data_IF_836418773324
#
_entry.id   IF_836418773324
#
_cell.length_a   1.000
_cell.length_b   1.000
_cell.length_c   1.000
_cell.angle_alpha   90.00
_cell.angle_beta   90.00
_cell.angle_gamma   90.00
#
_symmetry.space_group_name_H-M   'P 1'
#
loop_
_entity.id
_entity.type
_entity.pdbx_description
1 polymer ?
#
# COMPACT_ATOMS: atom_id res chain seq x y z
N UNK A 1 14.56 12.07 31.61
CA UNK A 1 15.31 12.55 30.51
C UNK A 1 16.56 12.31 29.73
N UNK A 2 17.38 11.05 31.03
CA UNK A 2 18.45 11.06 30.80
C UNK A 2 18.59 9.86 29.37
N UNK A 3 17.77 8.80 29.02
CA UNK A 3 18.13 8.03 28.18
C UNK A 3 18.05 8.49 26.57
N UNK A 4 17.88 10.07 26.67
CA UNK A 4 17.80 10.53 25.55
C UNK A 4 18.70 11.01 25.30
N UNK A 5 19.66 11.43 26.07
CA UNK A 5 21.59 12.23 26.14
C UNK A 5 22.03 10.70 25.58
N UNK A 6 22.07 9.93 25.98
CA UNK A 6 22.57 8.49 25.72
C UNK A 6 23.09 8.32 24.05
N UNK A 7 21.64 8.24 23.26
CA UNK A 7 21.75 7.95 21.81
C UNK A 7 21.94 9.20 21.10
N UNK A 8 21.97 9.86 21.96
CA UNK A 8 22.75 11.78 21.24
C UNK A 8 24.77 11.99 21.01
N UNK A 9 25.05 11.18 21.58
CA UNK A 9 26.53 11.14 22.11
C UNK A 9 27.09 10.64 20.61
N UNK A 10 26.65 10.69 19.56
CA UNK A 10 27.39 10.39 18.20
C UNK A 10 26.88 11.01 16.92
N UNK A 11 26.24 12.55 17.38
CA UNK A 11 26.17 13.22 15.52
C UNK A 11 27.25 13.71 15.44
N UNK A 12 28.19 13.10 14.28
CA UNK A 12 28.58 13.76 13.84
C UNK A 12 28.46 14.33 12.56
N UNK A 13 28.43 15.85 12.36
CA UNK A 13 27.57 16.84 11.53
C UNK A 13 28.89 16.61 10.59
N UNK A 14 28.26 15.95 9.37
CA UNK A 14 29.04 16.15 7.82
C UNK A 14 28.67 17.03 7.53
N UNK A 15 29.47 18.03 7.27
CA UNK A 15 29.07 18.82 6.07
C UNK A 15 29.43 18.70 4.67
N UNK A 16 28.69 18.55 3.95
CA UNK A 16 29.17 18.43 1.94
C UNK A 16 28.94 19.54 1.68
N UNK A 17 30.03 20.09 0.98
CA UNK A 17 30.36 21.38 0.11
C UNK A 17 30.22 20.67 -1.79
N UNK A 18 29.16 21.06 -2.09
CA UNK A 18 29.24 20.68 -3.80
C UNK A 18 28.83 22.37 -4.30
N UNK A 19 29.66 22.21 -5.53
CA UNK A 19 29.26 23.90 -6.25
C UNK A 19 29.34 22.79 -7.82
N UNK A 20 27.96 23.31 -8.54
CA UNK A 20 27.15 23.21 -9.51
C UNK A 20 26.94 24.59 -10.46
N UNK A 21 26.90 24.47 -11.25
CA UNK A 21 27.04 25.80 -12.13
C UNK A 21 25.43 26.06 -12.70
N UNK A 22 24.77 26.77 -12.99
CA UNK A 22 23.25 27.43 -13.13
C UNK A 22 22.94 25.89 -14.33
N UNK A 23 23.88 25.37 -15.37
CA UNK A 23 23.27 24.62 -16.10
C UNK A 23 23.01 23.19 -15.73
N UNK A 24 23.93 22.72 -14.65
CA UNK A 24 23.99 21.42 -14.09
C UNK A 24 22.85 21.67 -13.21
N UNK A 25 22.18 22.66 -12.54
CA UNK A 25 20.90 22.42 -11.71
C UNK A 25 19.54 22.13 -12.66
N UNK A 26 19.72 23.41 -13.94
CA UNK A 26 18.51 23.59 -14.88
C UNK A 26 18.75 21.92 -15.35
N UNK A 27 19.37 20.94 -15.94
CA UNK A 27 19.75 20.19 -16.54
C UNK A 27 19.13 19.12 -15.35
N UNK A 28 19.78 18.81 -14.24
CA UNK A 28 19.08 18.39 -12.96
C UNK A 28 17.81 18.31 -12.54
N UNK A 29 17.01 19.64 -12.51
CA UNK A 29 15.49 19.83 -12.62
C UNK A 29 15.43 19.38 -13.23
N UNK A 30 15.32 20.02 -14.55
CA UNK A 30 14.74 19.12 -15.87
C UNK A 30 14.28 18.11 -16.01
N UNK A 31 15.54 17.34 -16.21
CA UNK A 31 15.34 15.67 -15.75
C UNK A 31 14.56 14.85 -14.56
N UNK A 32 14.68 15.31 -13.65
CA UNK A 32 13.83 15.31 -11.97
C UNK A 32 12.29 15.59 -12.18
N UNK A 33 12.11 16.82 -12.68
CA UNK A 33 10.46 16.99 -13.24
C UNK A 33 9.74 16.37 -14.37
N UNK A 34 10.89 16.13 -15.20
CA UNK A 34 9.86 14.95 -16.63
C UNK A 34 9.71 13.67 -15.91
N UNK A 35 10.67 13.19 -15.38
CA UNK A 35 10.42 11.91 -14.56
C UNK A 35 8.98 11.72 -13.99
N UNK A 36 9.18 12.82 -12.62
CA UNK A 36 7.56 12.94 -11.98
C UNK A 36 6.60 12.90 -12.88
N UNK A 37 6.07 14.14 -13.95
CA UNK A 37 5.50 14.00 -15.05
C UNK A 37 5.09 12.74 -15.42
N UNK A 38 6.11 11.95 -15.99
CA UNK A 38 5.60 10.64 -16.43
C UNK A 38 5.51 9.78 -15.30
N UNK A 39 6.15 9.80 -14.32
CA UNK A 39 5.24 9.25 -13.22
C UNK A 39 3.70 9.29 -12.95
N UNK A 40 3.79 10.52 -12.67
CA UNK A 40 2.00 10.95 -12.33
C UNK A 40 1.10 10.84 -13.42
N UNK A 41 1.70 11.09 -14.57
CA UNK A 41 0.87 10.48 -15.76
C UNK A 41 0.07 9.00 -15.71
N UNK A 42 1.09 8.56 -15.80
CA UNK A 42 1.01 6.83 -15.56
C UNK A 42 -0.08 6.47 -14.12
N UNK A 43 0.22 7.22 -13.12
CA UNK A 43 -0.17 6.77 -12.11
C UNK A 43 -2.16 7.15 -12.48
N UNK A 44 -2.41 8.52 -12.95
CA UNK A 44 -3.78 9.06 -13.72
C UNK A 44 -3.92 7.90 -14.41
N UNK A 45 -3.56 7.49 -14.98
CA UNK A 45 -3.65 6.27 -16.37
C UNK A 45 -4.62 5.32 -15.77
N UNK A 46 -3.18 4.46 -14.47
CA UNK A 46 -3.67 3.65 -14.33
C UNK A 46 -5.37 3.41 -13.52
N UNK A 47 -5.50 5.03 -12.37
CA UNK A 47 -6.65 5.11 -11.61
C UNK A 47 -7.81 5.29 -12.74
N UNK A 48 -7.35 5.88 -13.21
CA UNK A 48 -8.79 6.19 -14.81
C UNK A 48 -9.51 4.80 -15.65
N UNK A 49 -8.33 3.86 -15.63
CA UNK A 49 -8.80 2.16 -15.89
C UNK A 49 -9.02 1.30 -14.94
N UNK A 50 -8.95 1.65 -13.65
CA UNK A 50 -9.39 1.00 -12.66
C UNK A 50 -10.93 1.64 -12.28
N UNK A 51 -10.74 2.65 -12.07
CA UNK A 51 -12.49 3.57 -11.90
C UNK A 51 -13.22 2.71 -13.02
N UNK A 52 -12.97 2.74 -14.25
CA UNK A 52 -13.93 2.30 -15.74
C UNK A 52 -14.36 1.08 -15.18
N UNK A 53 -13.31 0.19 -14.64
CA UNK A 53 -13.86 -1.11 -14.60
C UNK A 53 -14.22 -1.80 -13.40
N UNK A 54 -13.79 -0.86 -11.90
CA UNK A 54 -14.76 -1.11 -11.17
C UNK A 54 -16.12 -0.44 -11.22
N UNK A 55 -16.24 0.59 -11.67
CA UNK A 55 -18.08 1.01 -12.53
C UNK A 55 -19.00 0.06 -12.72
N UNK A 56 -18.21 -0.93 -13.04
CA UNK A 56 -18.50 -1.78 -13.69
C UNK A 56 -18.83 -3.50 -13.28
N UNK A 57 -18.13 -2.98 -11.71
CA UNK A 57 -18.45 -4.46 -11.10
C UNK A 57 -19.36 -4.91 -10.66
N UNK A 58 -20.00 -6.30 -10.76
CA UNK A 58 -20.88 -6.81 -9.69
C UNK A 58 -20.83 -7.47 -8.38
N UNK A 59 -21.88 -7.23 -8.06
CA UNK A 59 -21.55 -8.03 -6.77
C UNK A 59 -20.78 -9.80 -6.35
N UNK A 60 -19.99 -10.21 -6.35
CA UNK A 60 -18.79 -11.33 -6.60
C UNK A 60 -19.59 -12.34 -6.12
N UNK A 61 -20.62 -12.39 -5.62
CA UNK A 61 -21.42 -13.93 -4.86
C UNK A 61 -22.51 -13.41 -6.44
N UNK A 62 -22.97 -13.25 -6.86
CA UNK A 62 -24.15 -12.64 -7.92
C UNK A 62 -25.11 -12.22 -6.62
N UNK A 63 -25.44 -12.87 -5.68
CA UNK A 63 -26.40 -12.19 -4.75
C UNK A 63 -26.08 -12.16 -3.54
N UNK A 64 -27.01 -10.68 -3.22
CA UNK A 64 -26.34 -10.56 -1.40
C UNK A 64 -27.62 -11.24 -0.47
N UNK A 65 -26.78 -11.80 0.89
CA UNK A 65 -27.01 -13.19 1.25
C UNK A 65 -27.83 -11.87 2.66
N UNK A 66 -29.23 -12.40 3.08
CA UNK A 66 -30.15 -11.22 4.09
C UNK A 66 -29.31 -10.75 4.85
N UNK A 67 -29.81 -9.20 4.80
CA UNK A 67 -28.56 -8.30 5.75
C UNK A 67 -27.24 -8.19 5.10
N UNK A 68 -26.95 -8.26 4.31
CA UNK A 68 -25.28 -8.12 3.87
C UNK A 68 -26.20 -6.91 2.34
N UNK A 69 -26.88 -6.74 2.65
CA UNK A 69 -27.17 -6.06 1.17
C UNK A 69 -27.41 -4.17 2.68
N UNK A 70 -27.92 -4.45 3.23
CA UNK A 70 -27.97 -3.54 4.37
C UNK A 70 -26.96 -2.78 5.05
N UNK A 71 -26.02 -3.87 5.22
CA UNK A 71 -24.58 -3.66 5.55
C UNK A 71 -23.89 -2.73 4.46
N UNK A 72 -23.45 -3.00 3.27
CA UNK A 72 -23.24 -2.64 2.05
C UNK A 72 -23.44 -1.60 2.12
N UNK A 73 -25.14 -1.04 2.37
CA UNK A 73 -26.04 0.05 1.46
C UNK A 73 -25.39 1.42 2.59
N UNK A 74 -25.32 0.98 3.79
CA UNK A 74 -24.78 1.84 5.28
C UNK A 74 -23.21 2.40 4.74
N UNK A 75 -22.40 0.93 4.31
CA UNK A 75 -20.89 1.14 4.39
C UNK A 75 -20.79 2.56 3.24
N UNK A 76 -21.58 2.37 2.08
CA UNK A 76 -21.48 3.23 1.01
C UNK A 76 -21.79 4.44 1.43
N UNK A 77 -23.31 4.56 1.94
CA UNK A 77 -23.46 6.12 2.63
C UNK A 77 -22.65 6.56 3.74
N UNK A 78 -22.25 5.96 4.67
CA UNK A 78 -20.69 6.24 5.30
C UNK A 78 -19.84 6.99 4.55
N UNK A 79 -19.28 6.16 3.43
CA UNK A 79 -18.33 7.13 2.61
C UNK A 79 -18.33 7.87 2.63
N UNK A 80 -20.11 7.89 1.51
CA UNK A 80 -20.30 9.33 0.96
C UNK A 80 -20.80 10.88 1.73
N UNK A 81 -21.12 10.52 2.82
CA UNK A 81 -21.18 11.30 3.44
C UNK A 81 -19.89 11.73 4.56
N UNK A 82 -19.08 11.14 4.84
CA UNK A 82 -18.39 11.22 6.10
C UNK A 82 -18.90 10.13 7.19
N UNK A 83 -18.19 10.16 8.39
CA UNK A 83 -18.32 9.75 9.32
C UNK A 83 -17.77 8.56 9.98
N UNK A 84 -18.46 8.10 10.88
CA UNK A 84 -18.16 6.60 11.43
C UNK A 84 -19.46 5.60 11.52
N UNK A 85 -19.04 4.48 11.41
CA UNK A 85 -20.04 3.22 10.96
C UNK A 85 -19.60 2.25 11.93
N UNK A 86 -20.68 2.03 12.68
CA UNK A 86 -20.18 0.68 13.97
C UNK A 86 -21.56 -0.24 13.69
N UNK A 87 -21.22 -1.46 13.14
CA UNK A 87 -21.75 -2.40 12.43
C UNK A 87 -21.72 -4.03 13.23
N UNK A 88 -22.38 -4.42 14.19
CA UNK A 88 -22.71 -5.60 14.91
C UNK A 88 -23.15 -6.67 13.73
N UNK A 89 -23.24 -7.63 13.54
CA UNK A 89 -23.62 -8.60 12.53
C UNK A 89 -23.15 -9.84 12.93
N UNK A 90 -23.91 -11.04 12.49
CA UNK A 90 -23.53 -12.27 13.01
C UNK A 90 -22.65 -13.16 12.31
N UNK A 91 -21.71 -14.03 12.23
CA UNK A 91 -20.99 -14.45 11.55
C UNK A 91 -21.63 -15.28 10.24
N UNK A 92 -20.58 -15.35 9.80
CA UNK A 92 -20.91 -16.28 7.89
C UNK A 92 -21.86 -15.17 7.54
N UNK A 93 -22.31 -14.09 7.53
CA UNK A 93 -23.05 -13.26 6.66
C UNK A 93 -22.15 -12.81 5.47
N UNK A 94 -21.28 -12.65 5.75
CA UNK A 94 -20.48 -12.14 4.27
C UNK A 94 -19.88 -10.91 5.00
N UNK A 95 -19.35 -10.14 6.04
CA UNK A 95 -19.34 -9.02 6.67
C UNK A 95 -17.89 -8.70 5.33
N UNK A 96 -16.89 -8.92 5.47
CA UNK A 96 -15.86 -8.78 4.35
C UNK A 96 -16.37 -8.10 3.26
N UNK A 97 -16.78 -8.92 2.30
CA UNK A 97 -17.62 -8.08 0.65
C UNK A 97 -18.13 -7.39 1.35
N UNK A 98 -18.92 -7.34 2.21
CA UNK A 98 -20.59 -6.37 2.82
C UNK A 98 -19.08 -4.72 2.68
N UNK A 99 -18.36 -5.03 3.41
CA UNK A 99 -17.42 -3.49 3.18
C UNK A 99 -17.18 -3.24 2.08
N UNK A 100 -15.83 -4.14 1.42
CA UNK A 100 -14.84 -4.20 0.31
C UNK A 100 -15.76 -3.77 -0.94
N UNK A 101 -17.06 -4.49 -1.17
CA UNK A 101 -17.87 -3.78 -2.76
C UNK A 101 -17.95 -2.76 -2.63
N UNK A 102 -18.66 -1.84 -1.95
CA UNK A 102 -19.18 -0.55 -1.36
C UNK A 102 -18.30 0.45 -1.58
N UNK A 103 -16.96 0.07 -0.70
CA UNK A 103 -15.94 0.76 -0.82
C UNK A 103 -15.30 0.81 -2.44
N UNK A 104 -15.08 -0.20 -2.88
CA UNK A 104 -14.64 -0.61 -4.21
C UNK A 104 -15.60 0.61 -5.29
N UNK A 105 -17.26 0.36 -5.03
CA UNK A 105 -17.89 0.84 -5.64
C UNK A 105 -17.39 2.78 -5.41
N UNK A 106 -17.58 3.28 -4.41
CA UNK A 106 -17.28 4.25 -3.94
C UNK A 106 -15.97 4.90 -4.58
N UNK A 107 -14.76 4.19 -4.38
CA UNK A 107 -13.49 4.00 -5.22
C UNK A 107 -13.20 4.84 -6.50
N UNK A 108 -14.33 4.12 -7.01
CA UNK A 108 -14.68 4.11 -8.94
C UNK A 108 -15.51 5.57 -9.03
N UNK A 109 -16.13 5.80 -7.95
CA UNK A 109 -17.04 7.30 -7.89
C UNK A 109 -15.89 8.43 -7.71
N UNK A 110 -14.54 8.44 -7.02
CA UNK A 110 -13.68 9.54 -6.68
C UNK A 110 -14.00 9.78 -5.12
N UNK A 111 -14.98 9.53 -4.47
CA UNK A 111 -15.35 9.68 -3.27
C UNK A 111 -13.92 9.36 -1.98
N UNK A 112 -13.31 8.65 -2.35
CA UNK A 112 -11.84 8.31 -1.71
C UNK A 112 -10.71 8.00 -2.55
N UNK A 113 -8.89 8.04 -2.65
CA UNK A 113 -8.59 7.84 -3.32
C UNK A 113 -7.85 6.16 -2.87
N UNK A 114 -7.60 5.97 -1.53
CA UNK A 114 -7.36 4.32 -1.32
C UNK A 114 -8.35 3.99 0.03
N UNK A 115 -8.52 2.66 0.14
CA UNK A 115 -8.93 2.17 1.16
C UNK A 115 -8.08 1.27 2.67
N UNK A 116 -7.89 1.56 3.51
CA UNK A 116 -7.26 0.63 4.37
C UNK A 116 -7.84 -0.44 5.17
N UNK A 117 -7.91 -1.68 5.11
CA UNK A 117 -8.52 -2.85 5.43
C UNK A 117 -7.67 -3.31 6.86
N UNK A 118 -8.35 -2.44 7.98
CA UNK A 118 -7.51 -3.17 9.46
C UNK A 118 -8.02 -4.71 9.53
N UNK A 119 -7.08 -5.48 10.05
CA UNK A 119 -7.69 -6.49 10.92
C UNK A 119 -6.61 -7.22 12.14
N UNK A 120 -7.28 -7.68 13.21
CA UNK A 120 -6.44 -8.26 14.15
C UNK A 120 -6.57 -9.71 14.19
N UNK A 121 -6.84 -10.16 13.14
CA UNK A 121 -6.78 -11.40 13.08
C UNK A 121 -6.07 -12.11 11.43
N UNK A 122 -5.21 -13.03 11.56
CA UNK A 122 -4.59 -13.71 10.59
C UNK A 122 -5.84 -14.10 8.98
N UNK A 123 -7.12 -14.66 10.27
CA UNK A 123 -8.01 -14.76 9.63
C UNK A 123 -9.19 -13.91 8.59
N UNK A 124 -9.32 -13.13 9.18
CA UNK A 124 -9.44 -11.45 8.68
C UNK A 124 -9.01 -11.22 7.44
N UNK A 125 -7.22 -11.38 7.84
CA UNK A 125 -6.58 -10.95 6.35
C UNK A 125 -7.31 -11.94 5.35
N UNK A 126 -6.57 -13.08 5.72
CA UNK A 126 -7.17 -13.88 4.54
C UNK A 126 -8.71 -14.16 3.73
N UNK A 127 -9.87 -13.39 4.70
CA UNK A 127 -10.96 -13.06 4.28
C UNK A 127 -10.89 -11.89 3.35
N UNK A 128 -9.87 -10.98 3.15
CA UNK A 128 -10.15 -9.70 2.55
C UNK A 128 -9.31 -9.99 1.42
N UNK A 129 -7.86 -10.96 1.34
CA UNK A 129 -7.29 -11.02 0.78
C UNK A 129 -8.26 -12.10 -0.73
N UNK A 130 -9.03 -12.89 -0.02
CA UNK A 130 -10.05 -14.06 -0.60
C UNK A 130 -10.88 -13.02 -1.74
N UNK A 131 -11.12 -11.86 -1.12
CA UNK A 131 -12.66 -11.28 -1.24
C UNK A 131 -11.93 -10.38 -2.47
N UNK A 132 -10.93 -9.78 -2.35
CA UNK A 132 -9.95 -8.73 -3.38
C UNK A 132 -9.75 -9.50 -4.73
N UNK A 133 -9.68 -10.75 -4.13
CA UNK A 133 -8.64 -12.38 -5.67
C UNK A 133 -10.16 -12.38 -6.26
N UNK A 134 -11.74 -12.68 -5.38
CA UNK A 134 -12.96 -12.64 -6.46
C UNK A 134 -13.03 -11.67 -7.31
N UNK A 135 -13.05 -9.94 -6.42
CA UNK A 135 -13.02 -9.03 -7.38
C UNK A 135 -12.15 -8.97 -8.56
N UNK A 136 -10.82 -9.35 -8.71
CA UNK A 136 -9.90 -9.29 -9.92
C UNK A 136 -10.30 -10.58 -10.79
N UNK A 137 -10.94 -11.60 -10.53
CA UNK A 137 -11.65 -11.94 -11.42
C UNK A 137 -12.68 -11.66 -12.30
N UNK A 138 -13.52 -10.32 -11.84
CA UNK A 138 -14.10 -9.41 -12.91
C UNK A 138 -13.15 -8.88 -13.78
N UNK A 139 -12.09 -8.43 -13.40
CA UNK A 139 -10.91 -7.63 -14.68
C UNK A 139 -11.16 -6.26 -13.93
N UNK A 140 -10.97 -6.07 -12.67
CA UNK A 140 -10.86 -4.58 -12.00
C UNK A 140 -8.77 -4.75 -11.85
N UNK A 141 -8.38 -3.66 -12.51
CA UNK A 141 -7.19 -3.72 -12.03
C UNK A 141 -7.14 -3.10 -10.70
N UNK A 142 -7.63 -3.38 -9.38
CA UNK A 142 -7.47 -3.25 -8.32
C UNK A 142 -6.33 -3.29 -7.70
N UNK A 143 -5.38 -2.82 -7.26
CA UNK A 143 -3.98 -3.31 -6.64
C UNK A 143 -3.97 -3.18 -5.18
N UNK A 144 -4.08 -4.78 -4.52
CA UNK A 144 -4.01 -4.74 -2.97
C UNK A 144 -2.82 -5.69 -2.53
N UNK A 145 -2.41 -4.40 -1.53
CA UNK A 145 -1.11 -4.66 -0.51
C UNK A 145 -1.27 -5.22 0.65
N UNK A 146 -0.66 -6.54 1.05
CA UNK A 146 -0.88 -6.85 2.18
C UNK A 146 0.60 -6.49 2.95
N UNK A 147 0.78 -5.63 3.86
CA UNK A 147 1.37 -5.21 4.59
C UNK A 147 1.72 -6.93 5.54
N UNK A 148 3.05 -6.51 5.38
CA UNK A 148 4.22 -7.73 6.79
C UNK A 148 5.02 -6.96 7.42
N UNK A 149 4.99 -7.63 9.01
CA UNK A 149 5.36 -7.13 10.02
C UNK A 149 6.74 -7.45 9.69
N UNK A 150 7.93 -6.37 9.83
CA UNK A 150 9.43 -6.60 9.66
C UNK A 150 10.10 -8.14 10.27
N UNK A 151 9.75 -8.42 11.45
CA UNK A 151 10.51 -9.82 11.57
C UNK A 151 10.13 -10.43 11.25
N UNK A 152 9.08 -10.70 9.74
CA UNK A 152 8.54 -11.90 9.17
C UNK A 152 9.22 -11.62 7.84
N UNK A 153 9.32 -10.50 7.11
CA UNK A 153 9.89 -10.03 5.92
C UNK A 153 10.89 -10.09 6.00
N UNK A 154 11.75 -9.63 6.63
CA UNK A 154 13.44 -9.19 6.68
C UNK A 154 14.25 -10.60 6.21
N UNK A 155 14.59 -9.70 4.71
CA UNK A 155 16.17 -11.38 4.55
C UNK A 155 17.45 -11.28 5.11
N UNK A 156 17.51 -9.91 6.00
CA UNK A 156 18.69 -10.10 6.95
C UNK A 156 18.47 -9.50 8.33
N UNK A 157 17.45 -10.20 9.11
CA UNK A 157 16.86 -10.41 10.54
C UNK A 157 18.95 -10.11 11.41
N UNK A 158 18.31 -9.36 12.40
CA UNK A 158 19.63 -8.84 13.45
C UNK A 158 20.64 -7.78 12.87
N UNK A 159 20.29 -7.52 11.82
CA UNK A 159 21.79 -6.51 10.97
C UNK A 159 21.03 -5.06 10.96
N UNK A 160 21.76 -4.23 10.93
CA UNK A 160 21.13 -2.65 10.74
C UNK A 160 20.57 -2.52 9.54
N UNK A 161 20.27 -1.59 9.30
CA UNK A 161 19.11 -1.39 8.04
C UNK A 161 19.78 -0.26 6.86
N UNK A 162 21.09 -0.15 7.06
CA UNK A 162 22.10 0.48 6.39
C UNK A 162 22.94 -0.36 5.53
N UNK A 163 23.40 0.41 4.24
CA UNK A 163 24.48 -0.16 3.40
C UNK A 163 25.31 -0.91 3.39
N UNK A 164 25.93 -0.77 4.99
CA UNK A 164 27.00 -1.09 5.41
C UNK A 164 26.85 -2.85 5.59
N UNK A 165 25.70 -2.78 6.83
CA UNK A 165 25.69 -3.93 7.33
C UNK A 165 24.90 -4.92 6.36
N UNK A 166 23.61 -4.36 5.69
CA UNK A 166 22.88 -5.08 4.83
C UNK A 166 22.70 -4.90 3.13
N UNK A 167 22.77 -6.10 2.46
CA UNK A 167 22.85 -5.65 0.89
C UNK A 167 21.85 -5.05 0.29
N UNK A 168 20.38 -5.89 0.84
CA UNK A 168 19.33 -5.37 -0.03
C UNK A 168 18.99 -3.82 0.62
N UNK A 169 19.96 -3.15 1.56
CA UNK A 169 19.67 -1.23 2.07
C UNK A 169 20.76 -0.85 0.96
N UNK A 170 22.12 -1.35 0.36
CA UNK A 170 22.93 -1.08 -0.10
C UNK A 170 22.49 -0.32 -1.59
N UNK A 171 22.05 0.53 -2.00
CA UNK A 171 21.71 1.36 -3.29
C UNK A 171 20.41 0.88 -3.45
N UNK A 172 19.63 0.86 -2.45
CA UNK A 172 18.01 0.64 -2.24
C UNK A 172 17.49 1.65 -3.22
N UNK A 173 17.89 2.83 -3.21
CA UNK A 173 17.23 3.82 -4.34
C UNK A 173 17.21 4.01 -5.62
N UNK A 174 18.81 3.04 -5.92
CA UNK A 174 18.96 3.16 -7.36
C UNK A 174 18.16 1.83 -7.77
N UNK A 175 17.54 0.73 -7.41
CA UNK A 175 17.17 -0.14 -7.87
C UNK A 175 15.59 -0.05 -7.55
N UNK A 176 15.01 0.75 -6.45
CA UNK A 176 13.68 0.55 -6.48
C UNK A 176 12.79 1.05 -7.44
N UNK A 177 13.03 1.85 -8.47
CA UNK A 177 12.15 2.20 -9.69
C UNK A 177 11.99 0.77 -10.65
N UNK A 178 12.93 -0.26 -10.69
CA UNK A 178 12.58 -1.34 -11.50
C UNK A 178 11.92 -2.18 -10.55
N UNK A 179 11.92 -2.04 -9.01
CA UNK A 179 11.60 -2.77 -7.82
C UNK A 179 9.84 -2.28 -8.14
N UNK A 180 10.12 -1.34 -8.36
CA UNK A 180 8.02 -0.55 -8.10
C UNK A 180 7.65 -1.15 -9.71
N UNK A 181 8.43 -0.78 -10.72
CA UNK A 181 7.63 -1.54 -12.23
C UNK A 181 7.44 -2.75 -11.95
N UNK A 182 8.32 -3.24 -11.67
CA UNK A 182 8.06 -4.98 -11.33
C UNK A 182 6.71 -5.60 -10.48
N UNK A 183 6.95 -4.69 -9.33
CA UNK A 183 5.96 -5.06 -8.64
C UNK A 183 4.06 -4.45 -9.05
N UNK A 184 4.06 -3.57 -9.93
CA UNK A 184 3.46 -2.81 -10.37
C UNK A 184 2.51 -3.63 -11.59
N UNK A 185 2.90 -4.22 -12.19
CA UNK A 185 2.87 -5.81 -13.00
C UNK A 185 2.00 -6.71 -12.42
N UNK A 186 2.25 -7.13 -11.08
CA UNK A 186 1.74 -8.11 -10.44
C UNK A 186 0.05 -7.28 -10.02
N UNK A 187 -0.94 -8.71 -10.44
CA UNK A 187 -2.13 -8.50 -9.84
C UNK A 187 -2.63 -8.35 -8.46
N UNK A 188 -1.60 -8.54 -7.13
CA UNK A 188 -2.01 -8.57 -6.08
C UNK A 188 -0.14 -8.76 -5.55
N UNK A 189 -0.16 -7.53 -4.34
CA UNK A 189 0.82 -7.50 -4.09
C UNK A 189 0.86 -8.23 -2.62
N UNK A 190 0.74 -9.59 -2.12
CA UNK A 190 0.68 -10.55 -1.24
C UNK A 190 2.35 -10.36 -0.47
N UNK A 191 2.57 -10.98 0.63
CA UNK A 191 3.86 -11.11 1.35
C UNK A 191 4.64 -11.89 0.03
N UNK A 192 4.60 -13.21 -0.93
CA UNK A 192 4.91 -14.11 -1.11
C UNK A 192 5.64 -13.07 -2.20
N UNK A 193 4.46 -12.38 -3.46
CA UNK A 193 5.10 -11.48 -4.48
C UNK A 193 6.14 -10.17 -4.14
N UNK A 194 6.27 -9.87 -3.23
CA UNK A 194 6.99 -9.04 -2.79
C UNK A 194 8.13 -9.24 -2.13
N UNK A 195 8.11 -10.61 -1.75
CA UNK A 195 9.51 -11.28 -1.48
C UNK A 195 9.85 -11.30 -2.90
N UNK A 196 9.49 -12.45 -3.64
CA UNK A 196 9.96 -12.55 -4.75
C UNK A 196 10.39 -11.06 -5.91
N UNK A 197 9.78 -10.01 -5.86
CA UNK A 197 10.62 -9.21 -6.47
C UNK A 197 11.62 -8.49 -6.09
N UNK A 198 11.66 -8.48 -4.46
CA UNK A 198 12.78 -7.77 -3.90
C UNK A 198 13.50 -8.77 -3.69
N UNK A 199 13.79 -10.43 -3.99
CA UNK A 199 14.79 -10.89 -4.34
C UNK A 199 15.32 -10.35 -5.48
N UNK A 200 14.60 -10.84 -6.78
CA UNK A 200 14.99 -10.58 -8.27
C UNK A 200 15.49 -9.07 -8.16
N UNK A 201 15.17 -7.92 -7.78
CA UNK A 201 15.81 -6.53 -7.89
C UNK A 201 16.44 -6.14 -6.71
N UNK A 202 17.04 -7.41 -6.34
CA UNK A 202 17.98 -7.14 -4.54
C UNK A 202 17.47 -6.18 -4.11
N UNK A 203 16.35 -5.73 -3.75
CA UNK A 203 15.75 -4.79 -2.77
C UNK A 203 15.05 -4.80 -1.59
N UNK A 204 15.24 -4.45 -0.12
CA UNK A 204 14.23 -4.55 1.07
C UNK A 204 12.95 -4.86 0.99
N UNK A 205 12.54 -6.06 1.21
CA UNK A 205 10.89 -6.57 0.59
C UNK A 205 10.38 -5.41 2.31
N UNK A 206 10.55 -5.26 3.05
CA UNK A 206 10.00 -4.14 4.07
C UNK A 206 9.50 -2.70 3.43
N UNK A 207 10.73 -2.33 3.01
CA UNK A 207 10.83 -0.80 2.43
C UNK A 207 9.90 -0.90 1.13
N UNK A 208 10.33 -1.85 0.07
CA UNK A 208 9.48 -1.86 -1.09
C UNK A 208 7.92 -2.33 -0.40
N UNK A 209 7.38 -2.93 0.47
CA UNK A 209 6.17 -2.72 1.13
C UNK A 209 5.49 -1.32 1.14
N UNK A 210 6.64 -0.35 1.97
CA UNK A 210 6.29 1.14 2.30
C UNK A 210 6.41 1.60 1.22
N UNK A 211 7.50 1.85 0.02
CA UNK A 211 7.30 2.68 -1.13
C UNK A 211 6.34 2.33 -2.00
N UNK A 212 5.40 1.02 -1.83
CA UNK A 212 4.13 0.79 -2.55
C UNK A 212 3.20 1.53 -2.07
N UNK A 213 2.99 1.88 -0.68
CA UNK A 213 2.06 2.42 -0.41
C UNK A 213 1.28 3.68 -1.05
N UNK A 214 1.96 4.28 -1.65
CA UNK A 214 1.32 6.02 -2.82
C UNK A 214 0.63 5.13 -3.88
N UNK A 215 1.00 3.83 -4.27
CA UNK A 215 0.85 2.67 -5.67
C UNK A 215 -0.86 1.95 -5.77
N UNK A 216 -1.20 1.68 -4.23
CA UNK A 216 -2.68 0.59 -4.07
C UNK A 216 -3.52 1.59 -3.96
N UNK A 217 -4.54 0.76 -3.83
CA UNK A 217 -5.63 0.96 -4.05
C UNK A 217 -6.61 0.49 -2.47
N UNK A 218 -5.72 -0.39 -2.16
CA UNK A 218 -6.30 -1.44 -0.55
C UNK A 218 -4.92 -1.53 -0.44
N UNK A 219 -5.10 -1.32 1.02
CA UNK A 219 -4.30 -1.74 1.90
C UNK A 219 -4.55 -2.82 3.28
N UNK A 220 -4.11 -3.61 3.19
CA UNK A 220 -4.58 -4.70 3.83
C UNK A 220 -3.52 -4.71 4.94
N UNK A 221 -3.67 -4.38 6.16
CA UNK A 221 -2.65 -4.31 7.40
C UNK A 221 -3.21 -5.03 8.60
N UNK A 222 -2.41 -5.51 10.05
CA UNK A 222 -2.68 -5.46 10.99
C UNK A 222 -2.92 -4.04 11.91
N UNK A 223 -3.85 -3.95 13.11
CA UNK A 223 -4.32 -2.81 13.86
C UNK A 223 -3.07 -2.05 14.54
N UNK A 224 -1.91 -2.69 14.42
CA UNK A 224 -0.91 -2.36 14.88
C UNK A 224 0.04 -1.21 14.08
N UNK A 225 -0.57 -1.48 12.68
CA UNK A 225 0.49 -0.53 11.47
C UNK A 225 -0.62 0.78 11.46
N UNK A 226 -1.61 1.02 12.37
CA UNK A 226 -2.26 2.62 12.74
C UNK A 226 -2.39 2.59 13.61
N UNK A 227 -2.14 1.96 15.14
CA UNK A 227 -2.64 2.42 16.27
C UNK A 227 -0.81 2.47 16.80
N UNK A 228 0.01 2.16 16.43
CA UNK A 228 1.31 1.95 16.91
C UNK A 228 1.72 3.50 17.43
N UNK A 229 2.96 3.69 18.36
CA UNK A 229 3.75 4.55 18.61
C UNK A 229 4.63 5.36 17.31
N UNK A 230 4.37 4.16 16.39
CA UNK A 230 5.00 5.14 14.87
C UNK A 230 4.19 4.40 14.11
N UNK A 231 3.08 4.65 13.61
CA UNK A 231 1.71 4.83 12.81
C UNK A 231 2.59 4.81 10.96
N UNK A 232 2.47 4.03 10.59
CA UNK A 232 3.10 3.55 8.73
C UNK A 232 1.89 4.53 8.09
N UNK A 233 0.71 4.54 8.32
CA UNK A 233 -0.72 4.48 7.62
C UNK A 233 -1.29 5.85 8.14
N UNK A 234 -0.69 6.76 9.05
CA UNK A 234 -1.48 7.81 9.95
C UNK A 234 -1.15 9.42 9.35
#
# INVERSE_FOLDING_TARGET
MERLHHSLGILQEHILQNRYTRRELDEFLTATLTRFSDWMARLVALRKVRDHKLSYLDFPHGEFRRGQRDIAELVYKCIDQGGQLMVEAPTGIGKTMAVLYPALKALAEGKHEAMVFVTARTVGRRAAESSLALVALQGPETRALSLTAKDKICFSPGKACHGDDCPFARGYYNRLPGALDAALQLPTLSRANIEAVAREQEVCPYQLADDLLPWVDVVIADLHYLYSLYPRLG
#
